data_IF_354518550516
#
_entry.id   IF_354518550516
#
_cell.length_a   1.000
_cell.length_b   1.000
_cell.length_c   1.000
_cell.angle_alpha   90.00
_cell.angle_beta   90.00
_cell.angle_gamma   90.00
#
_symmetry.space_group_name_H-M   'P 1'
#
loop_
_entity.id
_entity.type
_entity.pdbx_description
1 polymer ?
#
# COMPACT_ATOMS: atom_id res chain seq x y z
N UNK A 1 25.80 -8.41 -5.57
CA UNK A 1 24.76 -7.67 -6.45
C UNK A 1 26.11 -6.82 -7.75
N UNK A 2 25.17 -6.70 -8.77
CA UNK A 2 25.99 -6.02 -9.95
C UNK A 2 26.01 -4.47 -9.59
N UNK A 3 27.15 -3.93 -9.58
CA UNK A 3 27.26 -2.75 -9.62
C UNK A 3 26.25 -1.85 -10.63
N UNK A 4 25.67 -2.41 -11.61
CA UNK A 4 24.55 -1.80 -11.88
C UNK A 4 23.49 -1.40 -11.27
N UNK A 5 23.27 -2.59 -10.54
CA UNK A 5 21.67 -2.75 -9.88
C UNK A 5 22.13 -1.73 -8.30
N UNK A 6 23.27 -1.68 -7.70
CA UNK A 6 23.58 -0.89 -6.99
C UNK A 6 23.51 0.81 -7.13
N UNK A 7 24.26 1.33 -8.14
CA UNK A 7 25.16 3.13 -8.18
C UNK A 7 23.89 3.79 -9.35
N UNK A 8 23.49 2.85 -10.22
CA UNK A 8 22.70 3.00 -11.49
C UNK A 8 21.06 2.94 -11.40
N UNK A 9 20.67 1.78 -10.58
CA UNK A 9 19.50 1.71 -11.19
C UNK A 9 19.00 2.04 -9.59
N UNK A 10 19.16 1.33 -8.62
CA UNK A 10 19.28 2.03 -7.52
C UNK A 10 19.50 3.53 -6.85
N UNK A 11 20.36 4.03 -7.50
CA UNK A 11 20.33 5.77 -7.58
C UNK A 11 19.27 6.19 -8.27
N UNK A 12 18.77 5.86 -9.40
CA UNK A 12 17.69 6.50 -10.27
C UNK A 12 16.46 6.45 -9.86
N UNK A 13 15.73 5.04 -9.40
CA UNK A 13 15.17 4.42 -8.62
C UNK A 13 14.92 5.71 -7.57
N UNK A 14 15.40 5.79 -6.80
CA UNK A 14 15.66 6.58 -5.64
C UNK A 14 15.53 8.16 -5.79
N UNK A 15 16.14 8.64 -6.59
CA UNK A 15 15.92 9.99 -7.06
C UNK A 15 14.23 10.38 -8.44
N UNK A 16 13.89 9.30 -9.01
CA UNK A 16 12.32 9.06 -9.35
C UNK A 16 11.61 8.77 -8.01
N UNK A 17 11.49 7.91 -7.44
CA UNK A 17 10.74 7.57 -6.21
C UNK A 17 10.70 8.98 -4.89
N UNK A 18 11.63 9.57 -4.78
CA UNK A 18 11.47 10.65 -4.07
C UNK A 18 11.09 12.07 -4.58
N UNK A 19 11.00 12.17 -5.53
CA UNK A 19 10.28 13.45 -6.75
C UNK A 19 8.41 12.67 -7.07
N UNK A 20 8.46 11.67 -6.34
CA UNK A 20 6.82 11.39 -6.81
C UNK A 20 6.29 11.12 -5.50
N UNK A 21 7.41 11.07 -4.46
CA UNK A 21 6.99 11.25 -2.87
C UNK A 21 6.50 13.00 -2.48
N UNK A 22 7.56 13.33 -3.06
CA UNK A 22 7.53 15.22 -2.48
C UNK A 22 5.93 15.69 -3.43
N UNK A 23 5.69 15.24 -4.82
CA UNK A 23 4.53 15.43 -5.53
C UNK A 23 3.35 15.01 -4.85
N UNK A 24 3.54 13.45 -4.09
CA UNK A 24 2.13 12.90 -3.24
C UNK A 24 1.98 13.57 -1.94
N UNK A 25 2.92 14.37 -1.12
CA UNK A 25 3.21 15.44 -0.13
C UNK A 25 2.28 16.57 -0.41
N UNK A 26 2.74 17.45 -1.31
CA UNK A 26 2.46 18.09 -1.62
C UNK A 26 1.03 18.29 -1.93
N UNK A 27 0.61 17.29 -2.51
CA UNK A 27 -0.94 17.11 -2.74
C UNK A 27 -1.57 16.90 -1.38
N UNK A 28 -1.70 16.40 -0.85
CA UNK A 28 -1.86 16.01 0.80
C UNK A 28 -1.94 17.58 1.51
N UNK A 29 -1.00 18.10 1.74
CA UNK A 29 -1.10 19.33 1.92
C UNK A 29 -1.88 20.31 0.98
N UNK A 30 -2.24 20.07 -0.16
CA UNK A 30 -3.77 20.98 -0.79
C UNK A 30 -4.64 20.51 -0.30
N UNK A 31 -4.96 19.08 -0.42
CA UNK A 31 -6.06 18.23 -0.28
C UNK A 31 -6.03 17.27 0.59
N UNK A 32 -6.12 17.62 1.86
CA UNK A 32 -5.79 16.29 3.02
C UNK A 32 -6.82 15.61 3.42
N UNK A 33 -8.28 16.36 2.86
CA UNK A 33 -9.36 14.76 2.80
C UNK A 33 -8.81 14.04 1.81
N UNK A 34 -8.42 13.96 0.79
CA UNK A 34 -8.47 13.36 0.05
C UNK A 34 -7.54 11.97 -0.10
N UNK A 35 -8.20 10.71 -0.25
CA UNK A 35 -7.40 9.46 0.18
C UNK A 35 -6.45 8.77 -0.92
N UNK A 36 -6.43 9.52 -2.16
CA UNK A 36 -5.51 9.22 -3.38
C UNK A 36 -4.22 9.49 -2.64
N UNK A 37 -3.65 10.51 -2.75
CA UNK A 37 -2.54 10.81 -2.76
C UNK A 37 -1.95 10.12 -1.24
N UNK A 38 -2.50 9.85 -0.06
CA UNK A 38 -1.84 8.64 0.94
C UNK A 38 -1.86 7.18 0.19
N UNK A 39 -2.34 6.93 -0.16
CA UNK A 39 -2.70 5.26 -1.13
C UNK A 39 -1.47 5.32 -1.93
N UNK A 40 -1.26 6.39 -2.91
CA UNK A 40 -0.07 6.34 -3.83
C UNK A 40 1.54 6.94 -3.05
N UNK A 41 1.03 7.27 -1.79
CA UNK A 41 2.51 7.74 -0.81
C UNK A 41 3.01 6.70 -0.56
N UNK A 42 2.14 5.65 0.02
CA UNK A 42 2.25 4.38 0.37
C UNK A 42 2.96 3.24 -0.39
N UNK A 43 2.47 2.94 -1.84
CA UNK A 43 2.91 2.73 -2.49
C UNK A 43 4.26 2.80 -2.87
N UNK A 44 4.95 3.68 -3.00
CA UNK A 44 6.07 4.79 -3.16
C UNK A 44 6.88 4.03 -2.00
N UNK A 45 6.23 4.34 -0.55
CA UNK A 45 7.02 3.63 0.53
C UNK A 45 7.28 2.22 0.70
N UNK A 46 6.03 1.21 0.38
CA UNK A 46 6.67 -0.05 -0.14
C UNK A 46 8.03 -0.28 -1.37
N UNK A 47 7.41 0.52 -2.58
CA UNK A 47 8.80 0.17 -3.30
C UNK A 47 10.42 0.34 -2.46
N UNK A 48 10.18 1.83 -1.75
CA UNK A 48 11.69 2.13 -0.75
C UNK A 48 11.85 1.20 0.14
N UNK A 49 10.93 0.11 0.48
CA UNK A 49 11.05 -0.32 1.66
C UNK A 49 11.03 -0.12 3.02
N UNK A 50 9.83 1.20 3.24
CA UNK A 50 9.56 1.78 4.50
C UNK A 50 8.13 1.17 4.70
N UNK A 51 7.94 -0.02 5.65
CA UNK A 51 6.75 -0.64 5.67
C UNK A 51 5.55 -0.31 6.63
N UNK A 52 6.52 0.38 7.69
CA UNK A 52 5.57 0.56 8.79
C UNK A 52 4.85 2.34 7.91
N UNK A 53 5.93 3.00 7.71
CA UNK A 53 5.36 4.27 6.77
C UNK A 53 3.94 4.14 5.91
N UNK A 54 4.33 2.92 5.03
CA UNK A 54 3.75 2.41 4.20
C UNK A 54 1.71 2.09 4.70
N UNK A 55 2.01 1.23 5.89
CA UNK A 55 1.01 0.72 6.29
C UNK A 55 0.01 2.41 7.33
N UNK A 56 0.91 3.15 7.67
CA UNK A 56 0.04 4.26 8.40
C UNK A 56 -0.47 5.38 7.42
N UNK A 57 0.09 5.74 5.92
CA UNK A 57 -0.60 5.70 5.27
C UNK A 57 -2.00 5.09 4.46
N UNK A 58 -1.76 3.95 4.46
CA UNK A 58 -2.93 2.99 3.93
C UNK A 58 -3.98 3.05 4.93
N UNK A 59 -3.89 3.06 5.76
CA UNK A 59 -4.89 3.40 7.04
C UNK A 59 -5.28 4.36 7.48
N UNK A 60 -4.94 5.32 6.91
CA UNK A 60 -5.11 7.06 6.76
C UNK A 60 -5.85 6.91 5.63
N UNK A 61 -5.52 6.45 4.35
CA UNK A 61 -5.90 6.63 3.12
C UNK A 61 -7.51 5.71 3.61
N UNK A 62 -7.67 4.48 4.10
CA UNK A 62 -9.22 4.30 3.83
C UNK A 62 -10.02 4.59 5.42
N UNK A 63 -9.43 5.56 6.48
CA UNK A 63 -9.86 6.21 7.50
C UNK A 63 -10.71 7.94 6.47
N UNK A 64 -10.08 8.07 5.41
CA UNK A 64 -10.49 9.22 4.96
C UNK A 64 -11.44 8.55 3.90
N UNK A 65 -11.31 7.38 2.64
CA UNK A 65 -12.41 7.05 2.32
C UNK A 65 -12.64 5.41 2.41
N UNK A 66 -13.73 4.89 3.42
CA UNK A 66 -14.44 3.53 3.49
C UNK A 66 -13.75 2.42 2.81
N UNK A 67 -14.73 3.25 1.51
CA UNK A 67 -14.86 2.49 0.19
C UNK A 67 -13.34 2.23 -0.60
N UNK A 68 -12.47 2.74 -0.43
CA UNK A 68 -11.03 2.69 -0.87
C UNK A 68 -10.60 1.41 -1.08
N UNK A 69 -10.84 0.69 -2.52
CA UNK A 69 -11.21 -1.26 -2.35
C UNK A 69 -9.55 -1.29 -3.03
N UNK A 70 -8.34 0.11 -3.47
CA UNK A 70 -7.22 -0.77 -3.68
C UNK A 70 -6.59 -0.46 -2.39
N UNK A 71 -6.80 0.28 -1.60
CA UNK A 71 -6.01 0.43 -0.29
C UNK A 71 -6.33 -0.52 0.39
N UNK A 72 -7.82 -0.91 0.55
CA UNK A 72 -8.00 -2.18 1.19
C UNK A 72 -7.54 -3.40 0.90
N UNK A 73 -7.03 -3.76 -0.39
CA UNK A 73 -6.38 -4.46 -1.22
C UNK A 73 -4.88 -4.67 -0.62
N UNK A 74 -4.29 -3.00 -0.47
CA UNK A 74 -2.87 -3.14 0.08
C UNK A 74 -2.59 -3.66 1.35
N UNK A 75 -3.57 -3.08 1.87
CA UNK A 75 -3.71 -3.28 3.26
C UNK A 75 -3.72 -5.01 3.68
N UNK A 76 -4.62 -5.30 3.08
CA UNK A 76 -4.82 -7.06 3.38
C UNK A 76 -3.13 -8.05 3.30
N UNK A 77 -2.55 -7.68 2.12
CA UNK A 77 -1.46 -7.58 1.61
C UNK A 77 -0.63 -7.75 2.82
N UNK A 78 -0.18 -6.52 3.13
CA UNK A 78 0.31 -5.80 4.28
C UNK A 78 -0.14 -6.91 5.65
N UNK A 79 -1.08 -6.94 5.86
CA UNK A 79 -1.21 -7.91 7.35
C UNK A 79 -0.52 -9.31 6.90
N UNK A 80 -0.27 -9.97 6.05
CA UNK A 80 -0.36 -11.58 5.30
C UNK A 80 1.30 -11.11 5.90
N UNK A 81 1.78 -10.27 5.51
CA UNK A 81 3.54 -10.17 5.64
C UNK A 81 3.73 -10.39 7.44
N UNK A 82 2.71 -9.49 7.98
CA UNK A 82 2.85 -9.34 9.67
C UNK A 82 1.56 -10.67 10.50
N UNK A 83 1.49 -11.34 9.17
CA UNK A 83 0.91 -12.71 9.99
C UNK A 83 -0.44 -11.91 11.29
N UNK A 84 -0.61 -11.01 10.72
CA UNK A 84 -2.13 -10.65 10.95
C UNK A 84 -3.32 -11.14 10.40
N UNK A 85 -3.30 -12.35 9.94
CA UNK A 85 -4.37 -12.98 9.08
C UNK A 85 -6.08 -12.51 9.43
N UNK A 86 -6.68 -12.19 10.57
CA UNK A 86 -7.60 -11.55 10.83
C UNK A 86 -7.69 -10.30 10.02
N UNK A 87 -6.78 -9.16 10.49
CA UNK A 87 -6.59 -7.97 9.86
C UNK A 87 -6.97 -8.16 8.38
N UNK A 88 -5.73 -9.15 7.52
CA UNK A 88 -5.85 -9.44 6.20
C UNK A 88 -7.23 -9.96 6.11
N UNK A 89 -7.81 -11.01 6.27
CA UNK A 89 -8.99 -11.21 5.97
C UNK A 89 -10.29 -9.89 5.86
N UNK A 90 -10.28 -9.31 7.47
CA UNK A 90 -11.07 -8.09 7.20
C UNK A 90 -11.00 -7.03 5.99
N UNK A 91 -9.57 -6.56 5.76
CA UNK A 91 -9.29 -5.79 4.45
C UNK A 91 -9.67 -6.63 3.03
N UNK A 92 -9.38 -7.49 2.86
CA UNK A 92 -9.70 -8.16 1.69
C UNK A 92 -11.49 -8.40 1.69
N UNK A 93 -12.01 -8.51 2.40
CA UNK A 93 -13.13 -8.47 2.27
C UNK A 93 -13.71 -7.08 2.02
N UNK A 94 -13.28 -6.08 2.42
CA UNK A 94 -13.61 -4.78 2.17
C UNK A 94 -13.17 -4.37 1.33
N UNK A 95 -12.37 -4.79 0.36
CA UNK A 95 -11.97 -4.42 -1.03
C UNK A 95 -12.54 -5.30 -2.09
N UNK A 96 -12.77 -6.84 -1.76
CA UNK A 96 -13.85 -6.93 -2.29
C UNK A 96 -15.54 -6.27 -2.99
N UNK A 97 -15.80 -5.97 -1.49
CA UNK A 97 -16.89 -5.16 -1.35
C UNK A 97 -16.97 -3.90 -2.41
N UNK A 98 -16.20 -3.23 -2.15
CA UNK A 98 -15.48 -2.03 -3.33
C UNK A 98 -14.90 -2.54 -4.50
N UNK A 99 -15.58 -4.00 -4.83
CA UNK A 99 -15.19 -4.45 -6.40
C UNK A 99 -13.49 -4.17 -6.87
N UNK A 100 -12.71 -5.03 -5.67
CA UNK A 100 -11.04 -5.09 -6.15
C UNK A 100 -11.27 -6.65 -5.07
N UNK A 101 -11.63 -7.68 -5.75
CA UNK A 101 -11.73 -9.34 -4.85
C UNK A 101 -10.56 -9.72 -5.38
N UNK A 102 -9.47 -9.35 -6.26
CA UNK A 102 -8.13 -10.42 -6.05
C UNK A 102 -7.54 -10.31 -4.98
N UNK A 103 -7.77 -9.40 -3.65
CA UNK A 103 -6.97 -9.78 -2.37
C UNK A 103 -7.80 -10.89 -1.94
N UNK A 104 -8.96 -10.86 -2.10
CA UNK A 104 -9.46 -12.29 -1.47
C UNK A 104 -9.55 -13.99 -2.08
N UNK A 105 -9.42 -13.56 -3.36
CA UNK A 105 -8.75 -14.49 -4.27
C UNK A 105 -7.10 -14.64 -3.83
N UNK A 106 -6.44 -13.96 -3.52
CA UNK A 106 -5.29 -13.61 -3.19
C UNK A 106 -5.04 -15.00 -1.61
N UNK A 107 -5.83 -14.46 -0.78
CA UNK A 107 -5.68 -15.14 0.21
C UNK A 107 -5.97 -16.60 0.37
N UNK A 108 -7.15 -16.68 -0.63
CA UNK A 108 -7.92 -17.86 -0.75
C UNK A 108 -6.95 -18.53 -0.86
N UNK A 109 -6.28 -18.53 -2.52
CA UNK A 109 -5.11 -18.97 -2.97
C UNK A 109 -4.48 -19.72 -2.26
N UNK A 110 -4.01 -18.75 -1.30
CA UNK A 110 -2.30 -19.61 -0.49
C UNK A 110 -2.80 -19.90 0.85
N UNK A 111 -4.08 -20.27 0.73
CA UNK A 111 -4.84 -20.51 2.34
C UNK A 111 -4.62 -19.99 3.52
N UNK A 112 -4.63 -18.58 3.29
CA UNK A 112 -4.20 -17.60 4.74
C UNK A 112 -5.57 -17.86 5.78
N UNK A 113 -5.66 -18.36 7.04
CA UNK A 113 -5.95 -18.73 7.85
C UNK A 113 -7.40 -17.16 8.08
N UNK A 114 -8.33 -17.95 8.10
CA UNK A 114 -9.68 -16.79 8.41
C UNK A 114 -9.92 -16.46 9.83
N UNK A 115 -9.46 -16.94 10.59
CA UNK A 115 -9.94 -17.20 11.73
C UNK A 115 -8.64 -16.98 12.89
#
# INVERSE_FOLDING_TARGET
MSFWRKEIIEFALDRETQGAIDEQRAWIVREPANAKPYYHLAQLYRVAFKEEEALGLLLESVRLDPNFGEAHASLAEMYVIREDYKAAWRHARAAGDNHVPHAIEMLTRHKVPSD
#
